data_IF_559084982571
#
_entry.id   IF_559084982571
#
_cell.length_a   1.000
_cell.length_b   1.000
_cell.length_c   1.000
_cell.angle_alpha   90.00
_cell.angle_beta   90.00
_cell.angle_gamma   90.00
#
_symmetry.space_group_name_H-M   'P 1'
#
loop_
_entity.id
_entity.type
_entity.pdbx_description
1 polymer ?
#
# COMPACT_ATOMS: atom_id res chain seq x y z
N UNK A 1 9.53 -5.44 32.23
CA UNK A 1 9.40 -7.65 31.72
C UNK A 1 7.58 -7.04 30.62
N UNK A 2 8.37 -8.12 29.62
CA UNK A 2 6.80 -7.83 28.07
C UNK A 2 6.47 -6.81 27.78
N UNK A 3 6.81 -6.83 26.73
CA UNK A 3 6.35 -5.75 25.57
C UNK A 3 5.50 -6.62 24.33
N UNK A 4 3.97 -6.45 24.42
CA UNK A 4 3.33 -7.18 23.44
C UNK A 4 3.47 -6.64 21.94
N UNK A 5 4.86 -7.46 21.48
CA UNK A 5 4.69 -7.17 19.95
C UNK A 5 4.77 -8.95 19.12
N UNK A 6 4.45 -9.72 20.08
CA UNK A 6 4.49 -10.91 19.41
C UNK A 6 2.86 -11.40 19.05
N UNK A 7 2.55 -10.94 18.26
CA UNK A 7 0.84 -11.41 17.28
C UNK A 7 1.59 -12.20 16.36
N UNK A 8 0.76 -12.98 17.36
CA UNK A 8 0.74 -14.60 16.81
C UNK A 8 1.05 -14.58 14.89
N UNK A 9 1.66 -15.25 14.18
CA UNK A 9 1.62 -15.49 12.80
C UNK A 9 0.49 -16.45 12.48
N UNK A 10 -0.71 -16.60 13.00
CA UNK A 10 -1.89 -17.82 12.58
C UNK A 10 -2.82 -17.36 11.82
N UNK A 11 -2.16 -17.55 10.40
CA UNK A 11 -3.77 -17.14 9.18
C UNK A 11 -5.02 -17.53 9.68
N UNK A 12 -5.99 -17.59 9.92
CA UNK A 12 -7.06 -17.67 10.14
C UNK A 12 -7.81 -18.52 8.64
N UNK A 13 -8.45 -19.64 8.81
CA UNK A 13 -8.47 -20.10 7.66
C UNK A 13 -8.95 -19.12 6.65
N UNK A 14 -8.41 -18.82 5.96
CA UNK A 14 -8.98 -17.82 4.44
C UNK A 14 -8.21 -16.79 4.23
N UNK A 15 -7.39 -16.89 5.30
CA UNK A 15 -6.86 -15.48 5.27
C UNK A 15 -5.30 -15.77 3.99
N UNK A 16 -5.14 -15.15 2.89
CA UNK A 16 -4.47 -14.72 2.01
C UNK A 16 -2.83 -14.31 2.72
N UNK A 17 -1.56 -15.36 2.47
CA UNK A 17 -0.57 -15.44 2.89
C UNK A 17 0.19 -14.08 2.86
N UNK A 18 1.24 -13.52 4.07
CA UNK A 18 1.12 -12.03 4.18
C UNK A 18 2.43 -12.02 4.63
N UNK A 19 4.09 -12.75 4.08
CA UNK A 19 4.76 -12.48 4.82
C UNK A 19 5.78 -11.91 4.67
N UNK A 20 6.16 -11.48 3.13
CA UNK A 20 6.55 -10.52 2.85
C UNK A 20 6.22 -9.17 3.38
N UNK A 21 4.85 -9.13 3.24
CA UNK A 21 4.23 -7.65 4.04
C UNK A 21 4.54 -7.61 5.54
N UNK A 22 4.05 -8.19 6.16
CA UNK A 22 4.60 -8.79 7.50
C UNK A 22 6.17 -8.18 7.67
N UNK A 23 7.20 -8.98 6.99
CA UNK A 23 8.98 -8.27 7.00
C UNK A 23 9.06 -7.14 6.23
N UNK A 24 8.17 -6.40 5.54
CA UNK A 24 8.19 -5.19 5.34
C UNK A 24 7.61 -4.37 6.37
N UNK A 25 6.41 -4.14 6.93
CA UNK A 25 6.49 -3.62 8.10
C UNK A 25 7.31 -3.84 9.15
N UNK A 26 8.08 -4.86 9.74
CA UNK A 26 8.89 -4.72 10.62
C UNK A 26 9.54 -3.67 10.26
N UNK A 27 10.60 -3.97 9.58
CA UNK A 27 11.49 -3.24 8.85
C UNK A 27 11.00 -1.74 8.36
N UNK A 28 9.52 -1.58 8.56
CA UNK A 28 9.22 -0.08 8.42
C UNK A 28 9.64 0.65 9.65
N UNK A 29 8.81 -0.29 11.06
CA UNK A 29 8.80 0.31 11.83
C UNK A 29 10.37 0.31 12.91
N UNK A 30 11.57 0.13 12.26
CA UNK A 30 12.53 0.47 12.98
C UNK A 30 12.97 1.94 12.22
N UNK A 31 12.12 2.53 11.16
CA UNK A 31 12.54 3.82 10.57
C UNK A 31 11.48 4.91 10.77
N UNK A 32 10.20 4.51 10.27
CA UNK A 32 8.88 5.20 10.80
C UNK A 32 8.11 4.79 11.85
N UNK A 33 7.25 6.04 12.65
CA UNK A 33 6.57 5.80 13.47
C UNK A 33 5.34 5.19 13.02
N UNK A 34 5.50 4.15 14.00
CA UNK A 34 4.04 3.23 13.57
C UNK A 34 4.26 2.30 12.68
N UNK A 35 5.50 2.56 11.65
CA UNK A 35 5.53 2.04 10.33
C UNK A 35 4.83 2.35 9.37
N UNK A 36 4.44 3.67 9.00
CA UNK A 36 3.64 4.25 8.12
C UNK A 36 3.71 5.91 8.22
N UNK A 37 3.75 6.16 6.87
CA UNK A 37 3.60 8.08 6.74
C UNK A 37 2.33 8.41 6.92
N UNK A 38 1.06 7.23 7.52
CA UNK A 38 -0.67 7.80 7.77
C UNK A 38 -0.83 6.87 8.66
N UNK A 39 -1.51 7.25 9.67
CA UNK A 39 -1.58 6.36 10.73
C UNK A 39 -2.89 5.29 10.47
N UNK A 40 -3.78 5.51 9.35
CA UNK A 40 -4.95 4.75 8.87
C UNK A 40 -4.18 3.03 8.26
N UNK A 41 -2.87 3.59 7.76
CA UNK A 41 -2.07 2.53 6.99
C UNK A 41 -2.08 1.44 8.09
N UNK A 42 -2.07 1.77 9.49
CA UNK A 42 -1.05 0.91 10.63
C UNK A 42 -1.89 -0.47 10.51
N UNK A 43 -3.28 -0.33 10.25
CA UNK A 43 -4.37 -1.23 10.37
C UNK A 43 -4.87 -1.70 12.30
N UNK A 44 -4.13 -0.01 13.10
CA UNK A 44 -4.64 -0.68 14.50
C UNK A 44 -6.07 -0.60 14.85
N UNK A 45 -6.92 -0.29 14.17
CA UNK A 45 -8.48 -0.56 14.06
C UNK A 45 -8.77 -2.15 13.45
N UNK A 46 -8.17 -2.65 13.09
CA UNK A 46 -8.65 -3.79 11.94
C UNK A 46 -8.03 -4.76 12.59
N UNK A 47 -6.71 -4.61 13.00
CA UNK A 47 -5.52 -5.60 13.43
C UNK A 47 -5.36 -6.34 12.49
N UNK A 48 -4.47 -7.34 12.51
CA UNK A 48 -3.54 -7.71 11.35
C UNK A 48 -2.64 -7.20 10.85
N UNK A 49 -1.51 -7.97 9.62
CA UNK A 49 -0.29 -6.91 9.07
C UNK A 49 -0.96 -6.03 8.08
N UNK A 50 -0.55 -5.11 7.80
CA UNK A 50 -0.74 -4.09 6.48
C UNK A 50 -0.19 -4.11 5.41
N UNK A 51 -1.09 -4.63 4.21
CA UNK A 51 -0.93 -4.79 2.97
C UNK A 51 0.11 -3.85 2.48
N UNK A 52 1.57 -4.43 2.18
CA UNK A 52 2.25 -3.63 0.89
C UNK A 52 1.63 -3.95 -0.34
N UNK A 53 1.39 -2.68 -1.27
CA UNK A 53 0.94 -3.16 -2.60
C UNK A 53 2.18 -2.54 -3.46
N UNK A 54 2.54 -3.79 -4.53
CA UNK A 54 3.11 -3.97 -5.54
C UNK A 54 2.60 -2.88 -6.71
N UNK A 55 1.89 -3.48 -7.15
CA UNK A 55 1.06 -2.81 -8.62
C UNK A 55 -0.19 -3.02 -8.13
N UNK A 56 -0.63 -1.83 -9.41
CA UNK A 56 -2.53 -1.97 -9.27
C UNK A 56 -3.21 -1.50 -10.44
N UNK A 57 -4.09 -2.02 -10.86
CA UNK A 57 -4.49 -1.75 -12.13
C UNK A 57 -6.00 -1.80 -12.41
N UNK A 58 -6.33 -0.64 -13.07
CA UNK A 58 -8.17 -0.42 -12.69
C UNK A 58 -8.91 -0.72 -11.62
N UNK A 59 -9.93 -1.64 -11.39
CA UNK A 59 -10.60 -2.14 -9.94
C UNK A 59 -9.93 -2.77 -8.67
N UNK A 60 -8.35 -3.05 -9.28
CA UNK A 60 -7.59 -4.26 -8.49
C UNK A 60 -6.02 -3.60 -8.07
N UNK A 61 -6.03 -3.96 -6.97
CA UNK A 61 -4.87 -4.06 -6.50
C UNK A 61 -3.55 -5.41 -6.19
N UNK A 62 -2.44 -5.76 -6.24
CA UNK A 62 -1.95 -6.92 -6.09
C UNK A 62 -0.76 -6.15 -5.25
N UNK A 63 -0.74 -7.28 -3.89
CA UNK A 63 0.24 -6.98 -2.54
C UNK A 63 1.52 -7.72 -3.30
N UNK A 64 2.57 -7.49 -2.07
CA UNK A 64 4.41 -7.83 -2.78
C UNK A 64 4.04 -9.12 -2.62
N UNK A 65 2.90 -9.87 -1.37
CA UNK A 65 2.55 -11.59 -1.28
C UNK A 65 2.00 -11.92 -2.66
N UNK A 66 1.40 -11.30 -3.53
CA UNK A 66 1.05 -11.88 -4.85
C UNK A 66 -0.36 -11.87 -4.69
N UNK A 67 -1.18 -11.80 -3.56
CA UNK A 67 -2.88 -11.54 -3.44
C UNK A 67 -3.11 -10.37 -3.88
N UNK A 68 -4.65 -10.69 -5.14
CA UNK A 68 -4.91 -9.26 -5.68
C UNK A 68 -6.66 -9.86 -4.77
N UNK A 69 -6.90 -8.13 -4.75
CA UNK A 69 -8.31 -7.43 -4.32
C UNK A 69 -8.70 -6.80 -4.89
N UNK A 70 -10.06 -6.65 -4.74
CA UNK A 70 -10.97 -5.67 -5.92
C UNK A 70 -10.71 -4.18 -4.39
N UNK A 71 -10.63 -3.07 -5.12
CA UNK A 71 -10.13 -1.91 -4.48
C UNK A 71 -11.47 -1.27 -4.10
N UNK A 72 -11.77 -0.96 -2.66
CA UNK A 72 -12.59 -0.42 -2.55
C UNK A 72 -12.17 0.89 -1.64
N UNK A 73 -11.03 1.12 -1.25
CA UNK A 73 -10.56 2.24 -1.36
C UNK A 73 -9.87 3.39 -1.57
N UNK A 74 -9.91 3.16 -3.21
CA UNK A 74 -9.21 3.75 -4.33
C UNK A 74 -8.31 4.97 -4.04
N UNK A 75 -7.42 4.71 -3.16
CA UNK A 75 -6.29 5.73 -2.63
C UNK A 75 -7.13 7.06 -1.78
N UNK A 76 -7.94 6.29 -0.90
CA UNK A 76 -8.93 7.12 -0.27
C UNK A 76 -9.74 8.37 -0.87
N UNK A 77 -9.79 8.00 -2.02
CA UNK A 77 -11.03 8.77 -2.72
C UNK A 77 -10.46 9.24 -4.73
N UNK A 78 -9.01 9.38 -4.42
CA UNK A 78 -8.08 10.13 -6.21
C UNK A 78 -8.83 8.72 -6.66
N UNK A 79 -8.74 7.87 -7.12
CA UNK A 79 -8.88 6.83 -8.26
C UNK A 79 -10.14 6.74 -8.29
N UNK A 80 -10.90 7.67 -8.58
CA UNK A 80 -11.86 7.54 -9.35
C UNK A 80 -12.13 6.63 -11.02
N UNK A 81 -11.65 6.57 -11.78
CA UNK A 81 -11.13 5.89 -12.65
C UNK A 81 -10.61 4.74 -13.02
N UNK A 82 -10.29 4.28 -11.59
CA UNK A 82 -9.41 2.91 -11.35
C UNK A 82 -7.93 3.61 -11.22
N UNK A 83 -7.33 2.39 -10.76
CA UNK A 83 -5.51 2.70 -10.80
C UNK A 83 -4.91 2.45 -12.27
N UNK A 84 -3.72 3.11 -12.90
CA UNK A 84 -3.29 3.20 -14.05
C UNK A 84 -3.81 3.38 -15.27
N UNK A 85 -5.23 4.36 -14.84
CA UNK A 85 -5.76 4.37 -15.79
C UNK A 85 -5.45 5.04 -17.74
N UNK A 86 -4.91 4.45 -18.74
CA UNK A 86 -3.96 4.73 -19.54
C UNK A 86 -3.92 6.14 -20.58
N UNK A 87 -4.95 6.81 -20.05
CA UNK A 87 -4.24 8.29 -20.39
C UNK A 87 -4.24 8.61 -19.67
N UNK A 88 -4.28 8.57 -18.37
CA UNK A 88 -3.68 9.57 -17.06
C UNK A 88 -1.93 9.44 -16.89
N UNK A 89 -2.13 8.15 -17.24
CA UNK A 89 -0.62 7.65 -17.04
C UNK A 89 -0.07 8.26 -18.35
N UNK A 90 -0.40 8.23 -19.49
CA UNK A 90 0.15 8.90 -20.80
C UNK A 90 0.39 10.31 -21.07
N UNK A 91 -0.69 10.95 -20.15
CA UNK A 91 -0.96 12.25 -19.90
C UNK A 91 0.44 12.77 -18.65
N UNK A 92 0.65 12.06 -17.54
CA UNK A 92 1.58 12.06 -16.62
C UNK A 92 3.33 11.69 -17.24
N UNK A 93 3.05 11.01 -17.83
CA UNK A 93 4.60 10.53 -18.58
C UNK A 93 4.95 11.71 -19.36
N UNK A 94 3.79 12.02 -20.48
CA UNK A 94 4.18 13.26 -21.17
C UNK A 94 4.60 15.03 -20.11
N UNK A 95 4.34 14.95 -19.45
CA UNK A 95 4.41 15.99 -18.79
C UNK A 95 5.53 15.96 -17.82
N UNK A 96 6.09 14.76 -17.16
CA UNK A 96 7.29 14.36 -16.56
C UNK A 96 8.55 14.39 -17.40
N UNK A 97 8.35 14.10 -18.90
CA UNK A 97 9.38 14.08 -20.07
C UNK A 97 9.82 15.60 -20.39
N UNK A 98 8.89 16.42 -19.61
CA UNK A 98 9.19 18.07 -19.99
C UNK A 98 9.64 18.89 -19.03
N UNK A 99 9.45 17.63 -17.67
CA UNK A 99 10.68 18.34 -16.61
C UNK A 99 8.89 18.06 -15.16
N UNK A 100 9.77 17.85 -14.14
CA UNK A 100 8.96 17.85 -12.99
C UNK A 100 8.57 19.36 -12.24
N UNK A 101 9.16 19.97 -12.11
CA UNK A 101 8.98 21.23 -11.68
C UNK A 101 10.05 22.46 -12.58
N UNK A 102 9.61 23.22 -12.83
CA UNK A 102 10.48 24.11 -13.60
C UNK A 102 10.46 26.07 -12.29
N UNK A 103 10.64 26.14 -11.29
CA UNK A 103 10.75 27.15 -10.17
C UNK A 103 10.66 28.60 -11.81
N UNK A 104 10.36 28.09 -12.44
CA UNK A 104 10.13 29.93 -13.30
C UNK A 104 8.70 29.67 -13.73
N UNK A 105 7.80 31.24 -14.11
CA UNK A 105 7.21 30.97 -15.32
C UNK A 105 7.87 30.91 -16.47
#
# INVERSE_FOLDING_TARGET
>A
MSTPHDAQNASAPGLQPTEKSAAWFKAACDVIPGGVNSPVRAFASVGGTPRFVGEAAGSQLTDVDGNTYVDLVSSWGPMIHGHAHPEIVDAVQQAAAKGLSFGTP
#
